data_IF_464829238389
#
_entry.id   IF_464829238389
#
_cell.length_a   1.000
_cell.length_b   1.000
_cell.length_c   1.000
_cell.angle_alpha   90.00
_cell.angle_beta   90.00
_cell.angle_gamma   90.00
#
_symmetry.space_group_name_H-M   'P 1'
#
loop_
_entity.id
_entity.type
_entity.pdbx_description
1 polymer ?
#
# COMPACT_ATOMS: atom_id res chain seq x y z
N UNK A 1 -7.78 -17.56 -4.45
CA UNK A 1 -7.43 -17.28 -5.92
C UNK A 1 -5.98 -16.98 -5.64
N UNK A 2 -4.86 -16.75 -6.17
CA UNK A 2 -3.81 -16.03 -6.05
C UNK A 2 -4.26 -14.24 -6.69
N UNK A 3 -3.91 -13.81 -6.08
CA UNK A 3 -4.40 -12.02 -6.46
C UNK A 3 -2.64 -11.38 -6.39
N UNK A 4 -1.46 -11.72 -6.54
CA UNK A 4 -0.12 -11.23 -5.86
C UNK A 4 0.53 -10.48 -7.63
N UNK A 5 0.40 -9.26 -7.31
CA UNK A 5 1.24 -8.81 -8.34
C UNK A 5 2.58 -8.33 -8.13
N UNK A 6 3.57 -8.78 -9.36
CA UNK A 6 5.18 -7.71 -9.39
C UNK A 6 4.53 -6.20 -9.60
N UNK A 7 4.40 -5.81 -9.22
CA UNK A 7 3.88 -4.11 -9.51
C UNK A 7 5.21 -3.54 -10.74
N UNK A 8 6.83 -3.63 -10.08
CA UNK A 8 7.73 -3.32 -10.85
C UNK A 8 8.85 -4.27 -11.38
N UNK A 9 8.77 -4.76 -12.46
CA UNK A 9 9.12 -5.98 -12.98
C UNK A 9 10.29 -5.76 -13.18
N UNK A 10 10.48 -4.65 -13.98
CA UNK A 10 11.51 -4.20 -14.76
C UNK A 10 13.30 -2.94 -13.12
N UNK A 11 12.60 -3.23 -12.15
CA UNK A 11 12.97 -2.59 -11.32
C UNK A 11 14.04 -3.96 -10.56
N UNK A 12 14.97 -3.69 -10.48
CA UNK A 12 16.08 -4.84 -9.97
C UNK A 12 15.48 -5.36 -8.47
N UNK A 13 14.99 -4.56 -7.22
CA UNK A 13 13.94 -5.06 -6.27
C UNK A 13 13.02 -5.59 -6.84
N UNK A 14 12.07 -5.08 -7.66
CA UNK A 14 11.39 -5.47 -7.68
C UNK A 14 10.58 -4.30 -6.72
N UNK A 15 8.75 -5.19 -6.48
CA UNK A 15 7.78 -4.37 -6.08
C UNK A 15 6.92 -5.80 -5.95
N UNK A 16 7.04 -6.04 -5.00
CA UNK A 16 5.79 -7.69 -4.94
C UNK A 16 4.31 -7.02 -3.86
N UNK A 17 3.28 -7.09 -4.61
CA UNK A 17 2.25 -7.07 -3.76
C UNK A 17 1.81 -8.32 -3.84
N UNK A 18 0.92 -8.31 -2.36
CA UNK A 18 -0.12 -9.30 -2.08
C UNK A 18 -1.67 -9.39 -2.81
N UNK A 19 -1.78 -8.32 -3.30
CA UNK A 19 -2.80 -7.98 -4.20
C UNK A 19 -2.75 -6.61 -4.82
N UNK A 20 -3.49 -6.37 -5.53
CA UNK A 20 -3.60 -5.03 -6.02
C UNK A 20 -4.37 -4.01 -5.36
N UNK A 21 -4.62 -4.13 -4.94
CA UNK A 21 -5.06 -3.18 -3.76
C UNK A 21 -4.97 -2.40 -3.19
N UNK A 22 -4.75 -1.29 -2.90
CA UNK A 22 -3.82 0.04 -2.11
C UNK A 22 -4.82 1.13 -1.86
N UNK A 23 -4.60 1.85 -1.16
CA UNK A 23 -5.20 3.35 -0.97
C UNK A 23 -4.66 4.39 -1.11
N UNK A 24 -5.22 5.49 -2.09
CA UNK A 24 -5.14 6.83 -2.46
C UNK A 24 -4.51 7.54 -1.46
N UNK A 25 -3.52 8.11 -1.95
CA UNK A 25 -2.37 9.57 -1.64
C UNK A 25 -3.61 10.44 -0.66
N UNK A 26 -3.43 10.50 0.61
CA UNK A 26 -4.25 11.32 1.53
C UNK A 26 -5.33 10.77 1.61
N UNK A 27 -6.01 9.47 1.69
CA UNK A 27 -7.45 9.35 1.47
C UNK A 27 -7.20 8.27 3.01
N UNK A 28 -5.96 8.15 3.64
CA UNK A 28 -5.97 6.53 4.82
C UNK A 28 -4.85 7.19 5.61
N UNK A 29 -4.16 8.43 5.71
CA UNK A 29 -3.52 8.72 6.96
C UNK A 29 -2.09 8.27 6.64
N UNK A 30 -1.54 7.28 7.73
CA UNK A 30 -0.34 6.54 7.83
C UNK A 30 -0.87 4.88 7.92
N UNK A 31 -2.30 4.23 7.97
CA UNK A 31 -2.76 3.03 8.03
C UNK A 31 -3.39 2.49 9.66
N UNK A 32 -2.36 3.19 10.39
CA UNK A 32 -2.43 3.16 11.70
C UNK A 32 -4.37 3.24 12.51
N UNK A 33 -4.96 4.53 11.96
CA UNK A 33 -5.99 5.34 12.12
C UNK A 33 -6.81 4.11 11.93
N UNK A 34 -7.11 3.55 10.65
CA UNK A 34 -8.24 2.62 10.58
C UNK A 34 -7.98 0.93 11.07
N UNK A 35 -7.12 0.67 11.62
CA UNK A 35 -6.61 -0.67 12.19
C UNK A 35 -7.75 -1.87 13.28
N UNK A 36 -8.61 -0.52 13.97
CA UNK A 36 -9.89 -0.99 14.31
C UNK A 36 -10.90 -1.20 13.63
N UNK A 37 -10.86 -1.17 12.05
CA UNK A 37 -11.99 -1.54 11.10
C UNK A 37 -11.91 -2.46 10.63
N UNK A 38 -10.71 -2.85 9.95
CA UNK A 38 -10.36 -4.10 9.08
C UNK A 38 -8.91 -4.28 9.85
N UNK A 39 -8.39 -5.65 9.15
CA UNK A 39 -6.67 -5.46 9.34
C UNK A 39 -6.21 -4.77 8.38
N UNK A 40 -5.36 -4.04 8.47
CA UNK A 40 -4.72 -3.68 7.88
C UNK A 40 -3.84 -4.19 6.70
N UNK A 41 -3.12 -5.34 7.43
CA UNK A 41 -1.88 -6.36 6.69
C UNK A 41 -2.76 -7.36 5.32
N UNK A 42 -4.21 -7.12 5.23
CA UNK A 42 -4.84 -7.43 3.71
C UNK A 42 -4.52 -6.21 2.29
N UNK A 43 -4.53 -5.04 2.90
CA UNK A 43 -4.21 -4.47 1.90
C UNK A 43 -2.70 -4.45 1.20
N UNK A 44 -2.60 -4.37 -0.36
CA UNK A 44 -1.22 -4.74 -0.71
C UNK A 44 -0.03 -3.78 -0.87
N UNK A 45 -1.26 -2.41 -0.47
CA UNK A 45 -0.03 -1.14 -0.24
C UNK A 45 -0.63 -0.15 0.67
N UNK A 46 0.06 0.62 1.29
CA UNK A 46 -0.66 1.85 1.70
C UNK A 46 0.43 3.15 0.96
N UNK A 47 -1.04 4.06 0.53
CA UNK A 47 0.02 5.32 -0.15
C UNK A 47 -0.06 6.61 0.57
N UNK A 48 1.13 6.70 1.46
CA UNK A 48 0.92 8.05 2.84
C UNK A 48 0.57 9.28 1.94
N UNK A 49 -0.22 9.88 2.46
CA UNK A 49 0.24 11.97 2.25
C UNK A 49 1.47 12.04 1.41
N UNK A 50 2.00 12.81 1.26
CA UNK A 50 2.93 13.06 0.27
C UNK A 50 3.99 14.16 1.53
N UNK A 51 4.87 14.35 2.17
CA UNK A 51 5.86 14.74 2.94
C UNK A 51 6.57 16.10 2.48
N UNK A 52 6.66 17.39 2.80
CA UNK A 52 7.47 18.10 2.41
C UNK A 52 8.02 18.81 3.52
N UNK A 53 9.65 18.79 3.33
CA UNK A 53 10.80 19.79 4.26
C UNK A 53 10.79 21.53 3.99
N UNK A 54 10.35 21.93 4.66
CA UNK A 54 10.76 23.72 5.10
C UNK A 54 11.77 24.48 5.34
#
# INVERSE_FOLDING_TARGET
MNLSVQLAPRHEPGLMLANPVMTASGTFGYGTEYSHLFDIQQLGAIVCKGLYLR
#
